data_IF_379446261961
#
_entry.id   IF_379446261961
#
_cell.length_a   1.000
_cell.length_b   1.000
_cell.length_c   1.000
_cell.angle_alpha   90.00
_cell.angle_beta   90.00
_cell.angle_gamma   90.00
#
_symmetry.space_group_name_H-M   'P 1'
#
loop_
_entity.id
_entity.type
_entity.pdbx_description
1 polymer ?
#
# COMPACT_ATOMS: atom_id res chain seq x y z
N UNK A 1 9.89 20.70 -7.75
CA UNK A 1 9.60 19.28 -7.85
C UNK A 1 9.16 18.87 -6.19
N UNK A 2 7.89 18.64 -6.48
CA UNK A 2 6.61 18.01 -5.12
C UNK A 2 7.50 16.54 -4.84
N UNK A 3 8.08 17.00 -3.46
CA UNK A 3 8.43 15.43 -2.70
C UNK A 3 7.19 14.28 -3.11
N UNK A 4 7.55 13.48 -3.41
CA UNK A 4 6.59 12.26 -3.13
C UNK A 4 6.21 12.08 -1.26
N UNK A 5 5.62 12.61 -1.03
CA UNK A 5 5.59 12.56 0.43
C UNK A 5 4.73 11.19 0.81
N UNK A 6 5.17 10.11 1.35
CA UNK A 6 4.68 9.20 2.21
C UNK A 6 4.90 9.04 3.22
N UNK A 7 4.20 9.18 4.04
CA UNK A 7 4.30 8.73 5.95
C UNK A 7 3.51 6.90 5.59
N UNK A 8 4.52 6.70 6.44
CA UNK A 8 4.63 4.85 7.18
C UNK A 8 4.17 4.77 8.61
N UNK A 9 3.16 5.07 8.83
CA UNK A 9 3.27 4.67 10.65
C UNK A 9 3.23 3.24 10.53
N UNK A 10 4.12 2.24 11.29
CA UNK A 10 3.86 1.20 12.15
C UNK A 10 3.12 1.24 13.25
N UNK A 11 2.68 0.30 13.58
CA UNK A 11 1.29 -0.13 14.59
C UNK A 11 1.50 -2.01 14.93
N UNK A 12 1.08 -2.36 16.03
CA UNK A 12 1.13 -3.64 16.27
C UNK A 12 -0.48 -3.94 16.78
N UNK A 13 -1.03 -4.56 15.98
CA UNK A 13 -2.05 -5.37 16.20
C UNK A 13 -2.47 -6.42 17.06
N UNK A 14 -3.28 -6.85 17.98
CA UNK A 14 -3.27 -8.37 17.98
C UNK A 14 -4.79 -8.61 17.64
N UNK A 15 -4.22 -9.69 16.61
CA UNK A 15 -4.92 -10.61 16.04
C UNK A 15 -6.23 -11.10 17.13
N UNK A 16 -7.38 -11.12 16.71
CA UNK A 16 -8.37 -11.55 17.69
C UNK A 16 -8.99 -13.37 17.24
N UNK A 17 -8.61 -13.30 16.01
CA UNK A 17 -8.51 -14.97 16.07
C UNK A 17 -7.52 -15.58 16.42
N UNK A 18 -6.11 -15.23 16.90
CA UNK A 18 -4.96 -16.42 16.21
C UNK A 18 -4.56 -15.54 17.66
N UNK A 19 -4.95 -15.03 18.68
CA UNK A 19 -4.20 -14.11 19.59
C UNK A 19 -2.61 -13.71 19.14
N UNK A 20 -2.24 -13.37 18.59
CA UNK A 20 -0.81 -12.67 18.07
C UNK A 20 -0.73 -11.63 17.80
N UNK A 21 0.50 -10.99 17.65
CA UNK A 21 1.01 -9.37 17.47
C UNK A 21 1.17 -9.77 15.68
N UNK A 22 0.17 -8.52 15.36
CA UNK A 22 -0.03 -8.30 13.40
C UNK A 22 0.52 -7.17 13.50
N UNK A 23 1.44 -6.55 13.03
CA UNK A 23 2.38 -5.18 12.88
C UNK A 23 0.88 -4.71 11.28
N UNK A 24 0.37 -3.44 11.83
CA UNK A 24 0.05 -3.24 10.27
C UNK A 24 0.55 -1.96 9.95
N UNK A 25 0.65 -1.35 9.27
CA UNK A 25 1.15 -0.02 8.71
C UNK A 25 -0.11 0.78 8.41
N UNK A 26 -0.72 2.09 8.70
CA UNK A 26 -1.13 3.51 8.17
C UNK A 26 -0.29 4.03 7.15
N UNK A 27 -0.70 4.24 6.18
CA UNK A 27 0.21 4.76 5.05
C UNK A 27 -1.04 6.21 4.91
N UNK A 28 -0.26 7.09 4.76
CA UNK A 28 -0.66 8.55 4.35
C UNK A 28 -0.23 9.11 3.04
N UNK A 29 -0.91 9.02 2.48
CA UNK A 29 -0.39 9.23 0.71
C UNK A 29 -1.12 10.77 0.34
N UNK A 30 0.07 11.54 -0.11
CA UNK A 30 0.25 13.25 -0.41
C UNK A 30 0.51 13.61 -1.63
N UNK A 31 0.37 14.25 -2.55
CA UNK A 31 1.15 14.89 -3.37
C UNK A 31 0.91 14.47 -4.56
N UNK A 32 1.98 13.96 -5.37
CA UNK A 32 1.87 13.36 -6.71
C UNK A 32 1.83 11.59 -6.68
N UNK A 33 1.93 11.01 -5.78
CA UNK A 33 1.85 9.59 -5.54
C UNK A 33 0.30 9.92 -4.98
N UNK A 34 -0.32 10.53 -4.60
CA UNK A 34 -2.08 10.53 -4.69
C UNK A 34 -2.53 10.23 -5.83
N UNK A 35 -2.07 11.53 -6.59
CA UNK A 35 -2.51 11.33 -7.94
C UNK A 35 -2.07 10.50 -8.73
N UNK A 36 -1.17 9.85 -9.13
CA UNK A 36 -0.48 8.36 -9.65
C UNK A 36 -1.73 7.63 -9.40
N UNK A 37 -1.88 7.18 -7.88
CA UNK A 37 -3.03 6.17 -7.45
C UNK A 37 -4.12 6.50 -8.15
N UNK A 38 -4.95 7.78 -7.97
CA UNK A 38 -5.99 8.48 -8.30
C UNK A 38 -6.02 7.69 -9.85
N UNK A 39 -5.01 7.97 -10.82
CA UNK A 39 -5.14 7.40 -11.93
C UNK A 39 -5.24 5.73 -12.10
N UNK A 40 -4.34 5.04 -11.78
CA UNK A 40 -5.04 3.32 -11.54
C UNK A 40 -5.77 3.45 -10.95
N UNK A 41 -6.44 3.99 -10.18
CA UNK A 41 -8.07 3.66 -9.73
C UNK A 41 -8.62 3.57 -10.37
N UNK A 42 -8.86 4.88 -11.58
CA UNK A 42 -9.62 5.07 -12.71
C UNK A 42 -9.59 4.18 -13.59
N UNK A 43 -8.35 4.02 -13.90
CA UNK A 43 -8.23 2.70 -15.07
C UNK A 43 -8.43 1.25 -14.90
N UNK A 44 -8.24 0.64 -13.69
CA UNK A 44 -8.13 -0.54 -13.30
C UNK A 44 -9.82 -0.40 -12.80
N UNK A 45 -10.40 0.14 -12.39
CA UNK A 45 -11.84 0.08 -11.87
C UNK A 45 -11.72 -0.21 -10.56
N UNK A 46 -10.65 0.04 -9.90
CA UNK A 46 -10.90 0.39 -8.50
C UNK A 46 -11.73 0.99 -7.54
N UNK A 47 -12.58 0.71 -6.69
CA UNK A 47 -13.50 1.33 -5.99
C UNK A 47 -13.00 2.10 -4.59
N UNK A 48 -11.95 1.81 -4.15
CA UNK A 48 -11.07 2.33 -3.17
C UNK A 48 -9.56 2.19 -3.20
N UNK A 49 -9.07 3.03 -2.00
CA UNK A 49 -7.80 3.18 -2.03
C UNK A 49 -6.96 2.14 -1.73
N UNK A 50 -7.77 1.51 -0.23
CA UNK A 50 -6.81 -0.03 0.17
C UNK A 50 -7.10 -1.09 -1.03
N UNK A 51 -7.97 -1.32 -1.78
CA UNK A 51 -8.18 -1.84 -2.79
C UNK A 51 -6.85 -1.93 -4.00
N UNK A 52 -6.57 -0.86 -4.66
CA UNK A 52 -5.70 -0.17 -5.10
C UNK A 52 -4.56 -0.19 -4.89
N UNK A 53 -3.84 -0.17 -3.42
CA UNK A 53 -2.95 -0.31 -2.48
C UNK A 53 -2.81 -1.65 -2.49
N UNK A 54 -3.47 -2.91 -2.45
CA UNK A 54 -3.18 -4.31 -2.14
C UNK A 54 -2.27 -4.78 -3.61
N UNK A 55 -3.58 -4.42 -4.77
CA UNK A 55 -3.00 -5.03 -5.78
C UNK A 55 -1.05 -4.21 -5.81
N UNK A 56 -1.31 -2.85 -6.14
CA UNK A 56 0.35 -2.51 -6.39
C UNK A 56 1.01 -2.93 -5.25
N UNK A 57 0.98 -3.02 -4.44
CA UNK A 57 1.85 -3.69 -2.77
C UNK A 57 2.33 -5.41 -3.49
N UNK A 58 1.05 -5.63 -4.01
CA UNK A 58 1.42 -7.72 -4.66
C UNK A 58 2.16 -7.69 -5.86
N UNK A 59 2.04 -6.58 -6.71
CA UNK A 59 2.54 -6.70 -8.26
C UNK A 59 4.07 -5.95 -7.84
N UNK A 60 4.30 -4.90 -6.91
CA UNK A 60 5.93 -4.65 -6.13
C UNK A 60 6.50 -5.84 -5.75
N UNK A 61 5.56 -6.46 -4.62
CA UNK A 61 6.41 -7.58 -4.02
C UNK A 61 7.05 -8.86 -5.05
N UNK A 62 5.43 -9.61 -5.83
CA UNK A 62 6.03 -10.01 -6.67
C UNK A 62 7.49 -9.79 -7.88
N UNK A 63 7.55 -8.44 -8.41
CA UNK A 63 8.52 -8.04 -8.63
C UNK A 63 10.12 -7.98 -8.12
N UNK A 64 10.07 -7.76 -6.82
CA UNK A 64 11.10 -8.41 -6.02
C UNK A 64 11.65 -9.81 -5.72
N UNK A 65 10.30 -10.36 -5.67
CA UNK A 65 10.93 -11.57 -5.62
C UNK A 65 11.50 -12.21 -6.79
N UNK A 66 11.11 -12.16 -7.87
CA UNK A 66 11.77 -12.29 -9.33
C UNK A 66 12.67 -11.93 -9.42
N UNK A 67 13.20 -10.74 -8.95
CA UNK A 67 14.75 -10.09 -8.94
C UNK A 67 15.89 -11.15 -8.09
N UNK A 68 15.04 -11.56 -7.26
CA UNK A 68 16.05 -12.11 -6.08
C UNK A 68 16.17 -13.45 -6.10
N UNK A 69 15.76 -13.84 -7.21
CA UNK A 69 15.37 -15.59 -7.05
C UNK A 69 16.62 -15.72 -8.49
#
# INVERSE_FOLDING_TARGET
>A
MEENKVVMIKETFKNEETGELTPGVTIILDGNLREVLEIIMEKEGYSDYPEALKEVIFEGIHHFVKRNK
#
